data_IF_628777041257
#
_entry.id   IF_628777041257
#
_cell.length_a   1.000
_cell.length_b   1.000
_cell.length_c   1.000
_cell.angle_alpha   90.00
_cell.angle_beta   90.00
_cell.angle_gamma   90.00
#
_symmetry.space_group_name_H-M   'P 1'
#
loop_
_entity.id
_entity.type
_entity.pdbx_description
1 polymer ?
#
# COMPACT_ATOMS: atom_id res chain seq x y z
N UNK A 1 -8.92 2.84 6.53
CA UNK A 1 -8.59 3.11 7.58
C UNK A 1 -6.66 3.17 7.81
N UNK A 2 -6.07 3.95 8.92
CA UNK A 2 -4.76 4.37 9.12
C UNK A 2 -4.23 3.35 10.16
N UNK A 3 -3.68 2.61 10.13
CA UNK A 3 -2.91 1.64 11.40
C UNK A 3 -2.24 2.44 11.57
N UNK A 4 -1.97 1.85 13.15
CA UNK A 4 -0.61 2.53 14.11
C UNK A 4 -0.52 1.90 15.20
N UNK A 5 0.62 1.47 15.55
CA UNK A 5 1.03 0.85 16.93
C UNK A 5 1.33 2.30 17.84
N UNK A 6 0.62 1.95 19.27
CA UNK A 6 0.35 2.79 20.36
C UNK A 6 1.51 2.19 21.19
N UNK A 7 2.83 2.69 21.98
CA UNK A 7 3.44 2.19 23.06
C UNK A 7 3.17 2.70 23.86
N UNK A 8 3.16 2.61 25.58
CA UNK A 8 2.88 3.54 26.92
C UNK A 8 4.03 2.65 28.01
N UNK A 9 5.07 3.31 28.47
CA UNK A 9 6.17 2.97 29.30
C UNK A 9 5.40 3.40 30.61
N UNK A 10 5.42 2.80 31.59
CA UNK A 10 5.06 2.34 33.17
C UNK A 10 6.40 2.78 33.97
N UNK A 11 7.89 2.49 33.39
CA UNK A 11 8.43 3.39 34.00
C UNK A 11 9.27 4.95 33.84
N UNK A 12 8.68 5.35 32.83
CA UNK A 12 8.87 6.60 32.00
C UNK A 12 7.36 7.44 32.54
N UNK A 13 6.83 7.10 32.35
CA UNK A 13 5.42 7.83 31.90
C UNK A 13 4.96 8.09 30.76
N UNK A 14 5.96 7.95 29.86
CA UNK A 14 5.68 8.20 28.26
C UNK A 14 5.32 7.34 27.08
N UNK A 15 4.87 8.18 26.36
CA UNK A 15 3.60 7.19 24.92
C UNK A 15 4.28 8.06 24.01
N UNK A 16 4.08 7.19 23.17
CA UNK A 16 4.66 7.06 21.52
C UNK A 16 3.50 6.36 20.63
N UNK A 17 3.63 7.20 19.65
CA UNK A 17 2.97 6.44 17.99
C UNK A 17 4.17 6.11 17.13
N UNK A 18 3.93 4.85 16.88
CA UNK A 18 4.71 3.94 15.80
C UNK A 18 3.54 3.80 14.30
N UNK A 19 4.34 4.59 13.40
CA UNK A 19 3.46 3.94 11.75
C UNK A 19 4.02 4.19 11.04
N UNK A 20 3.81 3.78 9.70
CA UNK A 20 4.58 3.20 8.46
C UNK A 20 3.59 3.71 7.68
N UNK A 21 3.76 4.96 6.49
CA UNK A 21 2.91 5.67 5.64
C UNK A 21 3.78 6.33 4.43
N UNK A 22 3.18 7.04 3.21
CA UNK A 22 3.65 7.32 1.91
C UNK A 22 4.46 8.99 2.56
N UNK A 23 5.81 8.94 2.24
CA UNK A 23 6.79 10.14 2.45
C UNK A 23 5.67 10.94 1.57
N UNK A 24 5.07 10.90 0.30
CA UNK A 24 4.36 12.08 -0.31
C UNK A 24 3.03 11.87 -0.80
N UNK A 25 2.76 11.11 0.19
CA UNK A 25 1.01 10.77 0.14
C UNK A 25 0.67 10.07 -0.68
N UNK A 26 -0.93 8.87 -0.04
CA UNK A 26 -1.62 8.01 -0.85
C UNK A 26 -1.49 7.89 -2.28
N UNK A 27 -1.59 9.12 -3.12
CA UNK A 27 -1.78 9.70 -4.68
C UNK A 27 -0.36 9.50 -5.89
N UNK A 28 0.28 9.36 -4.76
CA UNK A 28 1.98 9.55 -5.57
C UNK A 28 2.70 8.11 -5.07
N UNK A 29 2.43 7.43 -4.72
CA UNK A 29 2.36 5.93 -4.44
C UNK A 29 2.10 5.29 -5.27
N UNK A 30 0.58 5.55 -5.72
CA UNK A 30 -0.53 4.58 -6.23
C UNK A 30 -0.38 5.05 -7.72
N UNK A 31 -0.21 6.38 -8.12
CA UNK A 31 0.15 6.77 -9.92
C UNK A 31 1.69 7.81 -10.05
N UNK A 32 1.87 7.42 -11.09
CA UNK A 32 3.50 8.43 -11.17
C UNK A 32 3.22 9.37 -11.69
N UNK A 33 3.95 10.48 -11.80
CA UNK A 33 3.84 11.88 -12.26
C UNK A 33 4.54 11.74 -14.08
N UNK A 34 3.65 12.16 -15.15
CA UNK A 34 4.41 12.22 -16.33
C UNK A 34 5.03 13.70 -16.41
N UNK A 35 6.20 14.01 -16.93
CA UNK A 35 7.33 14.69 -17.06
C UNK A 35 7.19 14.92 -18.06
N UNK A 36 7.41 16.05 -19.04
CA UNK A 36 7.82 16.70 -19.98
C UNK A 36 9.10 16.05 -20.69
N UNK A 37 9.69 15.65 -21.92
CA UNK A 37 10.77 15.23 -22.47
C UNK A 37 11.15 13.97 -21.03
N UNK A 38 10.83 13.29 -20.29
CA UNK A 38 11.06 12.21 -19.91
C UNK A 38 10.23 10.92 -20.76
N UNK A 39 10.91 9.93 -20.88
CA UNK A 39 10.41 8.82 -21.76
C UNK A 39 9.37 8.33 -20.23
N UNK A 40 9.65 7.25 -19.29
CA UNK A 40 9.26 6.23 -18.39
C UNK A 40 8.25 7.82 -17.38
N UNK A 41 7.08 7.26 -16.88
CA UNK A 41 6.73 7.64 -15.69
C UNK A 41 7.76 7.65 -14.78
N UNK A 42 7.69 8.66 -13.52
CA UNK A 42 8.09 9.11 -12.24
C UNK A 42 7.62 8.80 -11.00
N UNK A 43 7.97 7.68 -10.39
CA UNK A 43 7.35 7.11 -9.31
C UNK A 43 7.73 7.91 -8.27
N UNK A 44 6.79 8.41 -6.85
CA UNK A 44 7.39 9.34 -5.94
C UNK A 44 6.80 8.35 -4.79
N UNK A 45 7.07 7.01 -4.30
CA UNK A 45 6.01 6.28 -4.09
C UNK A 45 7.29 5.55 -2.75
N UNK A 46 7.57 6.21 -2.02
CA UNK A 46 8.34 5.83 -1.10
C UNK A 46 7.44 5.76 0.16
N UNK A 47 7.91 5.22 0.99
CA UNK A 47 7.18 4.89 2.46
C UNK A 47 8.22 4.83 3.41
N UNK A 48 8.17 5.34 4.80
CA UNK A 48 8.98 4.56 6.07
C UNK A 48 8.27 5.27 7.07
N UNK A 49 8.90 4.22 8.19
CA UNK A 49 8.30 3.77 9.27
C UNK A 49 8.78 5.89 10.04
N UNK A 50 7.79 6.20 11.35
CA UNK A 50 7.53 7.36 11.58
C UNK A 50 7.45 6.74 13.42
N UNK A 51 7.84 7.73 13.78
CA UNK A 51 8.24 7.40 15.35
C UNK A 51 8.35 8.61 16.60
N UNK A 52 6.81 9.07 17.01
CA UNK A 52 7.19 9.92 17.44
C UNK A 52 6.35 9.94 19.00
N UNK A 53 6.66 10.70 19.66
CA UNK A 53 6.19 10.79 21.33
C UNK A 53 4.68 11.53 20.96
N UNK A 54 4.13 10.77 22.21
CA UNK A 54 2.55 11.10 22.23
C UNK A 54 1.65 10.02 21.23
N UNK A 55 0.80 9.70 22.65
CA UNK A 55 -0.72 9.11 21.72
C UNK A 55 -1.98 10.30 21.25
N UNK A 56 -2.01 10.54 20.34
CA UNK A 56 -3.35 11.29 20.40
C UNK A 56 -5.21 10.56 20.15
N UNK A 57 -5.47 10.29 21.34
CA UNK A 57 -6.22 9.81 21.98
C UNK A 57 -7.97 10.07 21.19
N UNK A 58 -7.96 11.30 21.23
CA UNK A 58 -8.83 12.02 20.24
C UNK A 58 -8.87 11.71 18.58
N UNK A 59 -7.77 11.87 17.74
CA UNK A 59 -7.58 10.98 16.97
C UNK A 59 -7.74 9.59 16.83
N UNK A 60 -7.67 8.60 17.63
CA UNK A 60 -7.57 7.46 17.17
C UNK A 60 -8.92 7.12 17.84
N UNK A 61 -9.46 7.22 18.91
CA UNK A 61 -10.77 7.02 19.38
C UNK A 61 -12.29 7.71 19.16
N UNK A 62 -11.93 8.66 18.25
CA UNK A 62 -13.32 9.64 17.84
C UNK A 62 -14.22 8.39 16.64
N UNK A 63 -13.52 8.26 15.76
CA UNK A 63 -14.09 7.58 14.54
C UNK A 63 -13.20 6.63 14.04
N UNK A 64 -12.48 5.96 15.04
CA UNK A 64 -11.68 4.22 15.10
C UNK A 64 -11.23 3.69 16.25
N UNK A 65 -10.11 3.01 16.76
CA UNK A 65 -10.23 1.80 17.47
C UNK A 65 -8.65 2.25 18.38
N UNK A 66 -8.72 2.47 19.21
CA UNK A 66 -7.53 2.75 20.27
C UNK A 66 -7.86 1.39 21.41
N UNK A 67 -7.24 0.46 20.94
CA UNK A 67 -7.16 -1.15 22.48
C UNK A 67 -5.57 -0.84 22.75
N UNK A 68 -5.18 -1.58 23.69
CA UNK A 68 -4.36 -2.49 24.35
C UNK A 68 -4.44 -3.40 24.50
N UNK A 69 -3.96 -4.38 23.15
CA UNK A 69 -3.50 -5.51 22.51
C UNK A 69 -2.63 -6.58 23.79
N UNK A 70 -1.94 -5.66 24.66
CA UNK A 70 -0.83 -6.30 24.87
C UNK A 70 0.25 -5.64 25.59
N UNK A 71 1.29 -6.52 26.36
CA UNK A 71 2.22 -6.05 26.91
C UNK A 71 3.50 -6.59 26.66
N UNK A 72 5.02 -5.61 26.58
CA UNK A 72 6.16 -6.07 26.37
C UNK A 72 7.22 -5.36 27.24
N UNK A 73 8.29 -6.41 27.35
CA UNK A 73 9.36 -6.15 28.09
C UNK A 73 9.90 -4.98 27.10
N UNK A 74 10.61 -4.24 28.13
CA UNK A 74 11.87 -2.92 27.69
C UNK A 74 12.30 -3.61 27.03
N UNK A 75 13.17 -4.69 26.71
CA UNK A 75 13.81 -5.62 26.29
C UNK A 75 13.34 -5.61 24.64
N UNK A 76 12.15 -6.51 24.96
CA UNK A 76 11.59 -6.38 23.43
C UNK A 76 11.07 -5.83 22.87
N UNK A 77 11.07 -4.39 23.17
CA UNK A 77 10.64 -2.87 22.69
C UNK A 77 12.08 -3.12 21.82
N UNK A 78 12.64 -3.11 22.80
CA UNK A 78 14.83 -2.59 22.14
C UNK A 78 15.02 -3.55 20.81
N UNK A 79 15.01 -4.48 21.14
CA UNK A 79 14.97 -5.52 19.92
C UNK A 79 13.91 -5.40 18.60
N UNK A 80 12.37 -4.79 18.87
CA UNK A 80 11.61 -4.80 17.93
C UNK A 80 12.00 -3.31 17.11
N UNK A 81 12.61 -2.08 18.13
CA UNK A 81 13.12 -1.22 17.24
C UNK A 81 14.60 -1.10 16.62
N UNK A 82 15.13 -2.42 16.41
CA UNK A 82 16.85 -2.67 16.06
C UNK A 82 15.37 -2.92 14.55
N UNK A 83 14.82 -4.01 14.90
CA UNK A 83 14.27 -4.66 13.31
C UNK A 83 13.54 -3.75 12.77
N UNK A 84 12.63 -2.46 13.64
CA UNK A 84 11.87 -1.51 12.70
C UNK A 84 13.45 -0.61 11.89
N UNK A 85 14.27 -0.41 12.59
CA UNK A 85 15.35 0.19 11.40
C UNK A 85 15.71 -0.33 10.18
N UNK A 86 15.73 -1.83 10.56
CA UNK A 86 16.15 -2.28 9.15
C UNK A 86 14.88 -2.66 8.26
N UNK A 87 13.69 -2.78 8.98
CA UNK A 87 12.61 -3.03 8.09
C UNK A 87 12.76 -1.57 6.90
N UNK A 88 13.18 -0.28 7.88
CA UNK A 88 12.75 0.52 7.02
C UNK A 88 13.72 1.44 5.95
N UNK A 89 14.69 0.63 6.17
CA UNK A 89 16.17 0.68 4.80
C UNK A 89 16.08 -0.49 3.98
N UNK A 90 15.30 -1.45 3.94
CA UNK A 90 15.19 -2.50 3.09
C UNK A 90 13.71 -2.31 2.57
N UNK A 91 12.27 -1.84 3.17
CA UNK A 91 11.10 -1.80 2.43
C UNK A 91 10.50 -0.23 2.08
N UNK A 92 11.43 0.24 1.17
CA UNK A 92 11.43 1.14 0.44
C UNK A 92 10.08 2.30 0.21
N UNK A 93 9.15 1.41 -0.51
CA UNK A 93 8.11 1.50 -1.25
C UNK A 93 6.93 1.30 -0.54
N UNK A 94 6.16 1.80 -1.06
CA UNK A 94 4.61 1.82 -0.84
C UNK A 94 3.83 1.19 -2.03
N UNK A 95 3.34 0.33 -1.51
CA UNK A 95 2.32 -0.30 -3.00
C UNK A 95 0.86 -0.71 -2.25
N UNK A 96 -0.12 -0.17 -3.19
CA UNK A 96 -1.50 0.12 -2.76
C UNK A 96 -2.40 -0.73 -3.14
N UNK A 97 -2.16 -1.66 -4.44
CA UNK A 97 -3.12 -2.86 -4.92
C UNK A 97 -2.98 -4.32 -3.79
N UNK A 98 -2.95 -4.88 -3.97
CA UNK A 98 -3.86 -6.42 -3.40
C UNK A 98 -4.48 -7.00 -4.74
N UNK A 99 -3.66 -8.12 -5.58
CA UNK A 99 -4.26 -8.45 -7.30
C UNK A 99 -4.63 -9.71 -6.68
N UNK A 100 -6.15 -9.98 -6.77
CA UNK A 100 -5.94 -11.26 -6.79
C UNK A 100 -6.87 -12.06 -8.34
N UNK A 101 -6.95 -13.10 -7.96
CA UNK A 101 -7.51 -14.08 -9.40
C UNK A 101 -9.12 -13.57 -9.78
N UNK A 102 -10.09 -13.83 -8.18
CA UNK A 102 -11.11 -13.50 -8.51
C UNK A 102 -11.57 -13.08 -6.97
N UNK A 103 -12.84 -13.08 -6.32
CA UNK A 103 -13.59 -13.07 -5.03
C UNK A 103 -13.17 -13.99 -3.80
N UNK A 104 -12.91 -14.92 -4.62
CA UNK A 104 -13.25 -16.41 -3.18
C UNK A 104 -12.15 -16.09 -2.54
N UNK A 105 -12.37 -17.14 -1.34
CA UNK A 105 -11.89 -16.99 -0.51
C UNK A 105 -10.03 -17.98 -0.79
N UNK A 106 -10.38 -18.68 -1.87
CA UNK A 106 -9.41 -19.37 -2.13
C UNK A 106 -8.93 -18.82 -3.01
N UNK A 107 -8.81 -17.71 -3.59
CA UNK A 107 -8.37 -16.77 -4.75
C UNK A 107 -6.60 -16.91 -4.89
N UNK A 108 -6.26 -16.80 -6.34
CA UNK A 108 -4.92 -17.05 -6.37
C UNK A 108 -4.71 -15.19 -5.99
N UNK A 109 -3.42 -15.38 -4.71
CA UNK A 109 -2.64 -14.34 -4.92
C UNK A 109 -1.61 -13.71 -6.00
N UNK A 110 -2.08 -12.72 -6.46
CA UNK A 110 -0.86 -12.59 -7.90
C UNK A 110 -0.01 -11.06 -7.16
N UNK A 111 -0.32 -10.47 -6.77
CA UNK A 111 0.49 -8.85 -5.62
C UNK A 111 -0.13 -8.91 -4.52
N UNK A 112 0.72 -8.66 -3.33
CA UNK A 112 0.24 -8.38 -2.03
C UNK A 112 0.95 -6.36 -1.92
N UNK A 113 -0.11 -6.29 -1.70
CA UNK A 113 0.34 -4.33 -1.10
C UNK A 113 0.97 -4.40 -0.29
N UNK A 114 1.81 -3.42 0.39
CA UNK A 114 2.71 -2.87 1.22
C UNK A 114 2.57 -1.55 1.72
N UNK A 115 1.64 -1.72 2.67
CA UNK A 115 1.43 -0.87 3.42
C UNK A 115 0.92 -0.50 4.74
N UNK A 116 0.95 0.63 5.43
CA UNK A 116 0.69 0.60 6.70
C UNK A 116 0.09 -0.73 7.62
N UNK A 117 -1.03 -1.39 7.26
CA UNK A 117 -1.59 -2.01 7.94
C UNK A 117 -0.71 -3.41 7.78
N UNK A 118 0.45 -3.69 6.77
CA UNK A 118 1.38 -4.62 6.51
C UNK A 118 2.11 -4.24 7.15
N UNK A 119 3.36 -3.18 7.90
CA UNK A 119 3.81 -2.96 8.73
C UNK A 119 3.28 -3.64 9.71
N UNK A 120 2.41 -2.55 10.21
CA UNK A 120 1.43 -3.57 11.69
C UNK A 120 1.96 -4.74 11.74
N UNK A 121 1.35 -5.58 10.82
CA UNK A 121 1.17 -7.19 10.86
C UNK A 121 2.73 -7.60 10.91
N UNK A 122 3.65 -7.21 10.42
CA UNK A 122 5.04 -7.01 10.22
C UNK A 122 5.78 -7.13 11.72
N UNK A 123 5.32 -5.94 12.57
CA UNK A 123 5.75 -5.66 14.09
C UNK A 123 5.07 -6.45 15.10
N UNK A 124 3.62 -7.29 14.69
CA UNK A 124 3.06 -7.97 15.76
C UNK A 124 3.67 -9.42 15.52
N UNK A 125 3.72 -9.60 14.26
CA UNK A 125 4.82 -10.97 13.87
C UNK A 125 6.22 -10.85 14.42
N UNK A 126 7.18 -9.93 14.40
CA UNK A 126 8.18 -9.69 15.21
C UNK A 126 8.10 -9.50 16.68
N UNK A 127 6.83 -8.47 17.39
CA UNK A 127 6.42 -9.17 18.88
C UNK A 127 6.56 -10.37 19.24
N UNK A 128 5.57 -10.87 18.33
CA UNK A 128 5.04 -12.63 18.63
C UNK A 128 6.49 -13.60 18.92
N UNK A 129 7.48 -13.07 17.68
CA UNK A 129 8.51 -14.03 17.27
C UNK A 129 9.52 -13.43 18.92
N UNK A 130 9.90 -12.31 19.64
CA UNK A 130 10.33 -12.17 20.47
C UNK A 130 9.58 -12.14 21.55
N UNK A 131 8.66 -12.99 21.91
CA UNK A 131 7.78 -13.97 23.06
C UNK A 131 6.97 -13.02 23.65
N UNK A 132 6.44 -11.60 23.05
CA UNK A 132 5.04 -10.86 23.44
C UNK A 132 4.21 -11.92 23.21
N UNK A 133 2.66 -12.05 24.10
CA UNK A 133 1.53 -12.07 23.94
C UNK A 133 0.66 -11.37 23.82
N UNK A 134 0.17 -11.33 22.48
CA UNK A 134 -1.06 -10.24 21.72
C UNK A 134 -2.31 -10.57 21.89
N UNK A 135 -3.28 -9.82 22.20
CA UNK A 135 -4.89 -10.80 22.49
C UNK A 135 -5.29 -8.94 22.01
N UNK A 136 -6.96 -9.10 21.80
CA UNK A 136 -7.47 -8.17 21.21
C UNK A 136 -8.78 -8.71 21.72
N UNK A 137 -9.61 -8.02 22.14
CA UNK A 137 -11.45 -8.01 22.68
C UNK A 137 -11.97 -7.70 21.56
N UNK A 138 -11.37 -6.96 20.72
CA UNK A 138 -12.28 -6.69 19.17
C UNK A 138 -11.58 -7.80 18.13
N UNK A 139 -12.42 -7.51 17.67
CA UNK A 139 -11.74 -8.31 15.90
C UNK A 139 -11.05 -7.30 15.35
N UNK A 140 -10.11 -7.62 14.68
CA UNK A 140 -8.90 -6.56 13.92
C UNK A 140 -8.82 -6.95 12.37
N UNK A 141 -9.70 -5.93 12.04
CA UNK A 141 -10.05 -5.56 10.48
C UNK A 141 -9.27 -4.44 10.67
N UNK A 142 -8.91 -4.81 9.10
CA UNK A 142 -8.18 -3.92 8.68
C UNK A 142 -8.69 -3.49 7.01
N UNK A 143 -8.47 -2.14 6.36
CA UNK A 143 -8.62 -1.65 5.23
C UNK A 143 -7.66 -2.62 4.14
N UNK A 144 -8.02 -3.18 2.77
CA UNK A 144 -7.71 -3.58 1.74
C UNK A 144 -8.36 -3.32 0.97
N UNK A 145 -7.24 -3.07 -0.52
CA UNK A 145 -7.85 -2.51 -1.78
C UNK A 145 -8.06 -3.53 -2.85
N UNK A 146 -8.27 -4.08 -3.08
CA UNK A 146 -8.14 -4.93 -3.98
C UNK A 146 -8.51 -4.88 -5.72
N UNK A 147 -7.62 -5.68 -6.47
CA UNK A 147 -7.75 -5.65 -7.82
C UNK A 147 -8.33 -6.97 -8.45
N UNK A 148 -9.09 -7.23 -9.39
CA UNK A 148 -9.19 -8.35 -9.55
C UNK A 148 -9.19 -9.28 -11.35
N UNK A 149 -7.95 -10.25 -11.65
CA UNK A 149 -7.76 -10.20 -12.94
C UNK A 149 -7.26 -11.51 -13.21
N UNK A 150 -6.92 -11.69 -13.84
CA UNK A 150 -6.55 -13.29 -14.81
C UNK A 150 -5.07 -13.13 -14.33
N UNK A 151 -4.22 -14.13 -15.28
CA UNK A 151 -2.84 -14.04 -14.66
C UNK A 151 -2.26 -12.93 -15.19
N UNK A 152 -1.50 -12.36 -14.48
CA UNK A 152 -0.41 -10.56 -15.19
C UNK A 152 0.70 -11.20 -16.07
N UNK A 153 0.60 -10.37 -16.74
CA UNK A 153 1.35 -10.46 -17.67
C UNK A 153 2.83 -9.32 -17.93
N UNK A 154 4.34 -10.02 -17.12
CA UNK A 154 5.32 -8.92 -16.96
C UNK A 154 5.65 -8.61 -18.73
N UNK A 155 6.08 -6.59 -18.50
CA UNK A 155 5.96 -6.47 -19.61
C UNK A 155 7.49 -5.89 -19.46
N UNK A 156 7.84 -5.17 -18.26
CA UNK A 156 9.47 -4.82 -18.35
C UNK A 156 9.84 -3.95 -17.53
N UNK A 157 10.84 -3.51 -16.86
CA UNK A 157 11.13 -2.18 -16.56
C UNK A 157 11.24 -0.67 -17.49
N UNK A 158 11.79 0.36 -16.89
CA UNK A 158 12.05 1.49 -17.39
C UNK A 158 12.54 1.56 -18.85
N UNK A 159 13.37 0.73 -18.66
CA UNK A 159 14.78 0.96 -19.55
C UNK A 159 14.53 -0.20 -20.56
N UNK A 160 13.90 -1.61 -19.83
CA UNK A 160 13.45 -2.09 -21.74
C UNK A 160 11.97 -1.84 -21.65
N UNK A 161 10.99 -0.76 -21.73
CA UNK A 161 9.88 -0.03 -22.33
C UNK A 161 10.27 1.07 -22.92
N UNK A 162 10.44 2.11 -22.29
CA UNK A 162 10.48 3.63 -22.38
C UNK A 162 11.83 3.82 -23.33
N UNK A 163 12.71 2.74 -23.35
CA UNK A 163 14.27 3.28 -24.18
C UNK A 163 13.84 2.52 -25.36
N UNK A 164 12.48 1.80 -25.68
CA UNK A 164 13.19 0.46 -27.00
C UNK A 164 12.54 0.72 -27.85
N UNK A 165 12.47 1.41 -29.24
CA UNK A 165 12.02 1.85 -29.98
C UNK A 165 11.11 0.74 -30.50
N UNK A 166 11.16 -0.36 -30.50
CA UNK A 166 10.53 -1.24 -30.73
C UNK A 166 9.27 -1.77 -29.78
N UNK A 167 8.98 -0.65 -28.59
CA UNK A 167 7.97 -1.19 -27.78
C UNK A 167 7.45 0.58 -27.48
N UNK A 168 7.49 1.42 -28.07
CA UNK A 168 7.44 2.84 -28.52
C UNK A 168 5.69 2.61 -27.96
N UNK A 169 4.62 1.96 -28.95
CA UNK A 169 3.55 1.81 -28.54
C UNK A 169 2.85 1.09 -27.66
N UNK A 170 3.93 0.22 -26.75
CA UNK A 170 3.34 0.09 -25.47
C UNK A 170 4.13 1.22 -24.32
N UNK A 171 4.52 2.12 -24.62
CA UNK A 171 4.98 2.96 -23.42
C UNK A 171 3.87 4.22 -23.72
N UNK A 172 3.43 4.29 -25.06
CA UNK A 172 2.44 5.06 -25.33
C UNK A 172 0.96 4.70 -23.99
N UNK A 173 1.10 3.53 -24.65
CA UNK A 173 -0.33 2.56 -23.93
C UNK A 173 -0.47 3.47 -22.96
N UNK A 174 0.95 2.66 -21.70
CA UNK A 174 1.24 3.03 -20.25
C UNK A 174 0.86 4.18 -19.84
N UNK A 175 1.55 5.28 -21.00
CA UNK A 175 1.90 6.78 -19.86
C UNK A 175 0.31 7.25 -20.48
N UNK A 176 -0.81 6.93 -21.15
CA UNK A 176 -2.08 7.32 -21.91
C UNK A 176 -2.63 6.98 -20.11
N UNK A 177 -2.39 5.40 -20.47
CA UNK A 177 -3.11 4.88 -19.11
C UNK A 177 -3.05 5.92 -18.12
N UNK A 178 -2.07 6.01 -17.21
CA UNK A 178 -1.45 6.58 -16.01
C UNK A 178 -2.10 8.52 -16.51
N UNK A 179 -1.78 8.97 -17.41
CA UNK A 179 -2.57 10.38 -17.38
C UNK A 179 -3.75 10.59 -17.27
N UNK A 180 -4.44 9.48 -17.20
CA UNK A 180 -5.97 9.27 -16.87
C UNK A 180 -6.08 10.02 -15.37
N UNK A 181 -4.84 9.56 -14.06
CA UNK A 181 -5.14 9.86 -12.56
C UNK A 181 -4.23 10.76 -12.18
N UNK A 182 -3.68 11.82 -13.27
CA UNK A 182 -2.36 12.89 -12.66
C UNK A 182 -3.38 13.66 -11.95
N UNK A 183 -2.83 14.60 -11.16
CA UNK A 183 -3.47 15.50 -9.87
C UNK A 183 -3.66 16.64 -11.06
N UNK A 184 -4.21 17.79 -10.16
CA UNK A 184 -4.82 19.01 -10.58
C UNK A 184 -5.20 19.09 -11.76
N UNK A 185 -6.24 18.33 -11.87
CA UNK A 185 -7.46 18.53 -13.17
C UNK A 185 -8.61 19.41 -13.11
N UNK A 186 -9.15 20.11 -13.98
CA UNK A 186 -9.83 21.10 -13.96
C UNK A 186 -11.59 19.71 -13.52
N UNK A 187 -12.62 19.89 -13.57
CA UNK A 187 -13.99 19.24 -12.92
C UNK A 187 -14.43 18.53 -14.37
N UNK A 188 -14.15 19.27 -15.54
CA UNK A 188 -14.23 18.39 -16.83
C UNK A 188 -13.72 17.45 -17.20
N UNK A 189 -12.20 17.82 -17.08
CA UNK A 189 -11.11 17.19 -17.10
C UNK A 189 -11.13 15.78 -16.45
N UNK A 190 -11.61 15.96 -14.97
CA UNK A 190 -11.61 14.73 -14.09
C UNK A 190 -12.59 13.63 -14.53
N UNK A 191 -14.12 14.57 -15.19
CA UNK A 191 -15.12 13.39 -16.07
C UNK A 191 -14.53 12.69 -16.65
N UNK A 192 -14.14 13.96 -17.90
CA UNK A 192 -13.09 12.43 -18.89
C UNK A 192 -11.82 11.51 -18.31
N UNK A 193 -11.48 11.72 -17.64
CA UNK A 193 -10.52 11.23 -17.04
C UNK A 193 -11.11 10.19 -16.07
N UNK A 194 -12.78 10.32 -15.37
CA UNK A 194 -13.12 8.75 -14.97
C UNK A 194 -13.43 8.07 -15.81
N UNK A 195 -14.23 8.81 -17.31
CA UNK A 195 -14.81 7.69 -18.12
C UNK A 195 -13.98 7.11 -19.06
N UNK A 196 -12.74 7.43 -18.98
CA UNK A 196 -11.40 7.49 -20.30
C UNK A 196 -11.11 6.27 -18.91
N UNK A 197 -10.75 6.17 -17.48
CA UNK A 197 -10.43 4.83 -16.51
C UNK A 197 -11.90 3.93 -16.33
N UNK A 198 -12.55 4.15 -16.81
CA UNK A 198 -13.99 3.61 -16.60
C UNK A 198 -13.74 2.78 -17.61
N UNK A 199 -13.58 2.81 -19.53
CA UNK A 199 -13.48 2.59 -20.53
C UNK A 199 -11.99 0.82 -20.53
N UNK A 200 -10.93 1.80 -20.52
CA UNK A 200 -9.86 0.89 -19.84
C UNK A 200 -9.99 -0.38 -18.93
N UNK A 201 -10.66 0.01 -17.55
CA UNK A 201 -10.56 -1.24 -16.70
C UNK A 201 -11.62 -1.87 -16.66
N UNK A 202 -12.95 -1.34 -17.51
CA UNK A 202 -13.89 -2.26 -17.00
C UNK A 202 -14.32 -2.60 -18.47
N UNK A 203 -14.40 -2.13 -19.74
CA UNK A 203 -14.83 -2.46 -20.97
C UNK A 203 -13.46 -2.97 -21.44
N UNK A 204 -12.40 -2.44 -22.20
CA UNK A 204 -11.20 -2.83 -22.35
C UNK A 204 -10.32 -4.05 -21.65
N UNK A 205 -10.91 -4.38 -20.41
CA UNK A 205 -10.26 -5.03 -19.43
C UNK A 205 -8.89 -5.18 -18.49
N UNK A 206 -8.40 -3.85 -19.05
CA UNK A 206 -6.98 -3.21 -18.85
C UNK A 206 -6.36 -2.49 -18.14
N UNK A 207 -5.39 -2.99 -17.19
CA UNK A 207 -4.81 -2.27 -16.09
C UNK A 207 -3.40 -2.46 -16.17
N UNK A 208 -2.56 -1.31 -15.54
CA UNK A 208 -0.87 -1.42 -16.02
C UNK A 208 -0.45 -1.41 -14.14
N UNK A 209 0.06 -2.24 -13.79
CA UNK A 209 0.24 -1.88 -12.60
C UNK A 209 2.26 -2.08 -12.53
N UNK A 210 2.34 -0.87 -11.34
CA UNK A 210 3.74 -0.81 -11.20
C UNK A 210 4.58 -1.29 -10.09
N UNK A 211 5.05 -2.83 -9.63
CA UNK A 211 5.33 -3.56 -8.71
C UNK A 211 6.76 -4.00 -8.90
N UNK A 212 7.70 -3.91 -7.89
CA UNK A 212 8.94 -3.99 -7.68
C UNK A 212 9.77 -3.35 -8.97
N UNK A 213 9.38 -2.10 -9.08
CA UNK A 213 10.09 -1.14 -10.09
C UNK A 213 9.84 -2.08 -11.76
N UNK A 214 8.91 -2.36 -11.98
CA UNK A 214 8.63 -3.28 -13.04
C UNK A 214 7.32 -3.26 -13.40
N UNK A 215 6.87 -2.85 -14.54
CA UNK A 215 5.35 -2.95 -15.30
C UNK A 215 4.66 -4.55 -15.72
N UNK A 216 3.69 -4.60 -15.21
CA UNK A 216 2.56 -5.77 -15.65
C UNK A 216 1.34 -5.25 -16.38
N UNK A 217 1.04 -5.98 -16.98
CA UNK A 217 -0.05 -5.51 -17.46
C UNK A 217 -1.08 -6.90 -16.58
N UNK A 218 -2.16 -6.02 -16.23
CA UNK A 218 -3.52 -7.11 -15.58
C UNK A 218 -4.36 -7.55 -16.65
N UNK A 219 -5.00 -8.27 -16.91
CA UNK A 219 -5.97 -8.71 -17.50
C UNK A 219 -7.29 -8.79 -16.53
N UNK A 220 -7.91 -7.44 -16.09
CA UNK A 220 -8.86 -7.26 -15.59
C UNK A 220 -10.30 -7.84 -15.83
N UNK A 221 -10.82 -8.27 -14.16
CA UNK A 221 -11.65 -9.33 -13.86
C UNK A 221 -13.28 -8.55 -13.54
N UNK A 222 -14.58 -8.56 -13.55
CA UNK A 222 -15.43 -8.20 -12.51
C UNK A 222 -14.87 -8.99 -11.22
N UNK A 223 -15.14 -8.48 -10.06
CA UNK A 223 -15.85 -6.85 -9.60
C UNK A 223 -14.59 -5.84 -10.12
N UNK A 224 -13.93 -5.60 -10.64
CA UNK A 224 -12.69 -4.76 -11.14
C UNK A 224 -11.93 -4.52 -10.27
N UNK A 225 -12.46 -3.95 -8.99
CA UNK A 225 -11.92 -3.14 -7.99
C UNK A 225 -13.27 -3.07 -6.83
N UNK A 226 -12.20 -3.52 -5.79
CA UNK A 226 -13.24 -3.93 -4.12
C UNK A 226 -12.34 -3.40 -3.49
N UNK A 227 -13.45 -2.23 -2.09
CA UNK A 227 -12.40 -2.09 -1.14
C UNK A 227 -12.86 -2.95 0.27
N UNK A 228 -12.65 -3.73 1.00
CA UNK A 228 -13.20 -4.03 1.94
C UNK A 228 -12.53 -3.94 3.16
N UNK A 229 -13.17 -4.61 4.46
CA UNK A 229 -12.90 -4.26 5.63
C UNK A 229 -13.16 -5.08 6.26
N UNK A 230 -11.85 -6.34 6.44
CA UNK A 230 -11.51 -7.82 6.88
C UNK A 230 -10.84 -8.11 7.85
N UNK A 231 -11.10 -9.22 8.47
CA UNK A 231 -10.58 -9.90 9.85
C UNK A 231 -9.28 -10.23 9.27
N UNK A 232 -8.12 -9.56 10.11
CA UNK A 232 -7.07 -10.02 9.53
C UNK A 232 -6.57 -10.79 11.59
N UNK A 233 -6.76 -11.78 12.19
CA UNK A 233 -6.17 -12.06 13.10
C UNK A 233 -4.89 -11.88 14.13
N UNK A 234 -4.63 -10.71 15.10
CA UNK A 234 -3.78 -11.35 15.62
C UNK A 234 -2.34 -12.26 15.45
N UNK A 235 -1.20 -12.26 15.48
CA UNK A 235 -0.44 -13.72 15.17
C UNK A 235 -0.28 -14.01 16.24
#
# INVERSE_FOLDING_TARGET
MHDAVGFSSLATGANYTMEWYELFQLGNCTFPHLRPGAFAPFWCNQGAACFFQGIDDSHWSQNGTLEKIGEVTGNQFNEMARWVQEDNETGIYYETWTVLSDPSPNATVWFELYDCSQFIHRTYRKLKELGARLSSRTQTNYTKIYLYSGEPTYLGNDSAIFKQPALKNLAEDIREFYHTFRPHQSFAELALSLLEAYEQIALDKSFYLYYNFEYWHLPMKPPYMHITYEEVPLP
#
